data_IF_515315692595
#
_entry.id   IF_515315692595
#
_cell.length_a   1.000
_cell.length_b   1.000
_cell.length_c   1.000
_cell.angle_alpha   90.00
_cell.angle_beta   90.00
_cell.angle_gamma   90.00
#
_symmetry.space_group_name_H-M   'P 1'
#
loop_
_entity.id
_entity.type
_entity.pdbx_description
1 polymer ?
#
# COMPACT_ATOMS: atom_id res chain seq x y z
N UNK A 1 -1.90 -19.27 15.92
CA UNK A 1 -2.95 -18.97 16.02
C UNK A 1 -2.48 -17.27 16.26
N UNK A 2 -1.74 -17.44 17.29
CA UNK A 2 -1.41 -15.51 17.27
C UNK A 2 -0.98 -14.81 16.16
N UNK A 3 -0.70 -15.08 15.29
CA UNK A 3 0.41 -14.37 14.30
C UNK A 3 -0.73 -14.24 13.30
N UNK A 4 -1.80 -14.70 13.31
CA UNK A 4 -2.86 -14.29 11.91
C UNK A 4 -3.68 -13.30 12.44
N UNK A 5 -4.39 -13.67 13.61
CA UNK A 5 -4.99 -12.46 14.76
C UNK A 5 -4.27 -11.32 14.68
N UNK A 6 -2.94 -10.95 14.42
CA UNK A 6 -2.20 -9.89 14.95
C UNK A 6 -1.89 -8.97 13.11
N UNK A 7 -1.83 -9.95 12.30
CA UNK A 7 -2.06 -9.35 11.23
C UNK A 7 -3.37 -8.94 10.56
N UNK A 8 -4.69 -9.58 10.94
CA UNK A 8 -6.04 -9.48 10.72
C UNK A 8 -6.47 -8.45 11.17
N UNK A 9 -6.28 -8.10 12.57
CA UNK A 9 -6.42 -7.07 13.21
C UNK A 9 -5.72 -6.09 13.77
N UNK A 10 -4.42 -5.60 13.58
CA UNK A 10 -3.11 -4.57 13.38
C UNK A 10 -2.56 -4.12 12.31
N UNK A 11 -2.02 -5.08 12.10
CA UNK A 11 -0.81 -4.75 10.60
C UNK A 11 -1.60 -4.42 9.38
N UNK A 12 -2.97 -4.75 9.12
CA UNK A 12 -3.23 -4.83 8.14
C UNK A 12 -5.06 -3.81 8.25
N UNK A 13 -4.88 -3.10 9.74
CA UNK A 13 -5.77 -2.46 9.66
C UNK A 13 -6.04 -1.32 8.53
N UNK A 14 -7.54 -1.09 8.44
CA UNK A 14 -7.92 -0.28 7.05
C UNK A 14 -7.01 1.57 7.31
N UNK A 15 -7.15 1.93 8.44
CA UNK A 15 -6.50 3.07 8.47
C UNK A 15 -4.83 3.22 8.50
N UNK A 16 -4.18 1.90 9.04
CA UNK A 16 -2.80 2.11 8.70
C UNK A 16 -2.25 1.29 7.31
N UNK A 17 -2.82 0.94 6.77
CA UNK A 17 -2.99 0.58 4.95
C UNK A 17 -2.87 1.89 4.39
N UNK A 18 -4.07 2.64 4.88
CA UNK A 18 -4.32 3.82 4.24
C UNK A 18 -2.91 5.07 4.30
N UNK A 19 -2.84 4.88 5.38
CA UNK A 19 -1.62 6.04 5.95
C UNK A 19 -0.28 5.20 5.40
N UNK A 20 0.36 4.00 5.21
CA UNK A 20 1.25 3.15 4.69
C UNK A 20 1.46 3.51 2.90
N UNK A 21 0.18 3.27 2.64
CA UNK A 21 -0.30 3.90 0.73
C UNK A 21 0.71 5.35 0.57
N UNK A 22 -0.51 6.61 1.50
CA UNK A 22 0.00 7.91 1.39
C UNK A 22 1.43 8.06 1.72
N UNK A 23 2.23 7.24 2.90
CA UNK A 23 3.47 7.74 2.67
C UNK A 23 4.45 7.18 1.42
N UNK A 24 4.33 6.19 1.13
CA UNK A 24 5.00 5.35 -0.01
C UNK A 24 4.56 6.35 -1.17
N UNK A 25 3.41 7.04 -1.52
CA UNK A 25 3.06 7.93 -2.43
C UNK A 25 4.10 9.17 -2.53
N UNK A 26 4.14 9.55 -1.13
CA UNK A 26 5.05 10.91 -1.02
C UNK A 26 6.19 10.82 -0.63
N UNK A 27 6.60 9.09 -0.96
CA UNK A 27 8.26 8.73 -0.81
C UNK A 27 8.63 8.88 -2.43
N UNK A 28 7.41 7.97 -2.97
CA UNK A 28 7.75 7.81 -4.75
C UNK A 28 7.87 9.30 -5.37
N UNK A 29 7.47 10.76 -4.65
CA UNK A 29 6.87 11.64 -5.18
C UNK A 29 8.39 12.85 -4.75
N UNK A 30 9.11 12.43 -3.35
CA UNK A 30 10.16 12.61 -3.33
C UNK A 30 11.55 12.16 -4.03
N UNK A 31 11.54 10.99 -4.34
CA UNK A 31 12.60 10.20 -4.49
C UNK A 31 13.37 10.65 -5.95
N UNK A 32 13.26 11.45 -6.93
CA UNK A 32 13.25 12.31 -7.63
C UNK A 32 14.62 13.20 -7.23
N UNK A 33 14.14 14.12 -5.44
CA UNK A 33 15.15 14.68 -5.01
C UNK A 33 15.66 14.10 -3.87
N UNK A 34 15.64 13.54 -3.67
CA UNK A 34 16.06 12.95 -2.03
C UNK A 34 16.61 11.11 -1.98
N UNK A 35 16.61 10.64 -3.20
CA UNK A 35 17.54 9.84 -4.23
C UNK A 35 17.31 8.67 -3.01
N UNK A 36 16.09 8.34 -2.90
CA UNK A 36 15.73 7.39 -1.97
C UNK A 36 15.94 6.00 -2.35
N UNK A 37 15.71 5.15 -3.70
CA UNK A 37 16.15 4.58 -4.21
C UNK A 37 17.72 4.14 -4.04
N UNK A 38 18.42 5.24 -5.01
CA UNK A 38 19.47 5.14 -5.03
C UNK A 38 20.65 4.90 -3.13
N UNK A 39 19.65 5.85 -2.51
CA UNK A 39 20.11 5.35 -1.08
C UNK A 39 19.99 3.97 -0.64
N UNK A 40 19.65 3.17 -0.90
CA UNK A 40 18.59 1.73 -0.62
C UNK A 40 20.00 0.90 -1.23
N UNK A 41 20.63 1.05 -2.35
CA UNK A 41 22.04 0.71 -2.74
C UNK A 41 23.22 0.86 -2.44
N UNK A 42 23.54 1.79 -1.74
CA UNK A 42 24.50 1.76 -0.81
C UNK A 42 24.55 1.88 0.82
N UNK A 43 25.20 0.93 1.47
CA UNK A 43 25.22 0.52 2.83
C UNK A 43 25.50 2.63 3.74
N UNK A 44 26.41 2.08 3.30
CA UNK A 44 27.11 4.04 3.72
C UNK A 44 26.17 5.16 3.90
N UNK A 45 24.82 5.24 2.54
CA UNK A 45 23.90 6.11 2.77
C UNK A 45 22.13 5.59 3.69
N UNK A 46 22.20 4.10 3.14
CA UNK A 46 21.15 3.45 3.87
C UNK A 46 21.16 3.16 5.35
N UNK A 47 22.33 3.34 6.11
CA UNK A 47 22.39 3.41 7.46
C UNK A 47 21.83 4.54 8.15
N UNK A 48 21.73 5.87 7.07
CA UNK A 48 20.72 7.01 7.26
C UNK A 48 19.20 7.04 7.08
N UNK A 49 19.13 6.10 6.24
CA UNK A 49 17.20 5.89 5.43
C UNK A 49 16.53 5.10 6.59
N UNK A 50 16.32 5.92 7.59
CA UNK A 50 15.40 6.10 8.79
C UNK A 50 13.94 6.62 8.83
N UNK A 51 13.07 6.61 9.42
CA UNK A 51 11.62 7.34 9.80
C UNK A 51 12.14 9.24 9.83
N UNK A 52 13.16 9.79 9.80
CA UNK A 52 13.73 10.77 9.68
C UNK A 52 13.34 11.26 8.15
N UNK A 53 13.17 10.70 7.41
CA UNK A 53 13.02 10.70 5.93
C UNK A 53 12.05 11.59 5.52
N UNK A 54 10.47 11.47 6.89
CA UNK A 54 9.44 12.05 6.36
C UNK A 54 9.86 13.53 7.17
N UNK A 55 10.56 13.75 8.16
CA UNK A 55 10.75 15.08 8.41
C UNK A 55 11.89 15.60 7.42
N UNK A 56 12.63 15.30 6.49
CA UNK A 56 13.34 15.35 5.67
C UNK A 56 12.87 15.84 4.58
N UNK A 57 11.74 15.23 4.22
CA UNK A 57 10.68 15.65 2.99
C UNK A 57 10.11 17.24 3.47
N UNK A 58 9.61 16.98 4.76
CA UNK A 58 9.09 18.52 5.12
C UNK A 58 9.86 19.39 5.34
N UNK A 59 10.92 19.54 5.88
CA UNK A 59 11.86 20.90 6.31
C UNK A 59 12.65 21.13 4.97
N UNK A 60 12.71 20.18 4.11
CA UNK A 60 13.83 20.82 2.47
C UNK A 60 12.88 21.65 2.03
N UNK A 61 13.29 22.61 1.43
CA UNK A 61 12.83 23.85 0.61
C UNK A 61 12.93 23.52 -0.58
N UNK A 62 13.37 22.84 -0.94
CA UNK A 62 13.09 22.17 -2.75
C UNK A 62 11.91 21.79 -3.33
N UNK A 63 10.89 22.90 -4.02
CA UNK A 63 10.18 23.39 -4.37
C UNK A 63 9.21 21.81 -5.03
N UNK A 64 10.12 21.08 -5.62
CA UNK A 64 9.94 19.85 -6.38
C UNK A 64 9.61 18.99 -5.25
N UNK A 65 9.60 18.90 -4.19
CA UNK A 65 9.09 18.42 -2.97
C UNK A 65 7.57 18.56 -2.26
N UNK A 66 6.83 19.58 -3.32
CA UNK A 66 5.95 20.08 -2.91
C UNK A 66 4.40 19.12 -2.72
N UNK A 67 4.54 18.31 -3.88
CA UNK A 67 3.48 17.27 -3.56
C UNK A 67 3.71 16.24 -2.56
N UNK A 68 4.93 15.97 -2.34
CA UNK A 68 5.45 14.77 -1.31
C UNK A 68 4.85 15.59 0.39
N UNK A 69 5.25 16.86 0.33
CA UNK A 69 4.61 17.40 1.38
C UNK A 69 3.37 18.13 1.75
N UNK A 70 2.47 18.16 0.26
CA UNK A 70 1.38 18.27 0.53
C UNK A 70 0.10 16.47 1.44
N UNK A 71 1.03 15.58 0.52
CA UNK A 71 0.21 14.23 0.92
C UNK A 71 0.39 14.06 2.42
N UNK A 72 1.93 14.51 3.14
CA UNK A 72 2.13 14.69 4.17
C UNK A 72 1.58 15.36 5.81
N UNK A 73 1.19 16.58 4.62
CA UNK A 73 0.32 17.69 5.59
C UNK A 73 -1.18 16.78 5.27
N UNK A 74 -1.78 15.92 4.51
CA UNK A 74 -2.99 15.23 4.41
C UNK A 74 -3.21 14.28 5.61
N UNK A 75 -1.85 13.26 5.66
CA UNK A 75 -1.53 12.71 6.92
C UNK A 75 -2.15 13.66 8.19
N UNK A 76 -1.31 14.08 8.35
CA UNK A 76 -1.22 15.56 9.78
C UNK A 76 -2.15 15.96 10.02
N UNK A 77 -3.32 16.26 9.13
CA UNK A 77 -4.33 17.08 8.96
C UNK A 77 -5.52 15.29 8.94
N UNK A 78 -5.47 14.12 9.34
CA UNK A 78 -6.12 13.35 9.06
C UNK A 78 -6.69 13.18 7.82
N UNK A 79 -6.71 13.39 7.01
CA UNK A 79 -7.47 13.89 5.78
C UNK A 79 -6.88 12.66 4.66
N UNK A 80 -7.18 11.41 5.43
CA UNK A 80 -6.89 9.61 4.85
C UNK A 80 -7.80 9.32 3.69
N UNK A 81 -6.58 8.50 2.86
CA UNK A 81 -7.65 7.38 2.32
C UNK A 81 -8.18 6.76 2.31
N UNK A 82 -9.66 6.55 1.42
CA UNK A 82 -10.62 6.00 1.88
C UNK A 82 -10.97 4.43 1.80
N UNK A 83 -11.24 3.57 2.47
CA UNK A 83 -11.54 2.42 2.06
C UNK A 83 -12.62 2.53 1.10
N UNK A 84 -12.70 1.38 0.14
CA UNK A 84 -14.24 1.74 -0.67
C UNK A 84 -14.67 0.68 -0.05
N UNK A 85 -13.93 -0.81 -0.73
CA UNK A 85 -14.63 -1.91 0.24
C UNK A 85 -13.09 -2.97 -0.14
N UNK A 86 -13.54 -3.58 1.14
CA UNK A 86 -13.31 -5.01 1.17
C UNK A 86 -13.49 -6.62 0.67
N UNK A 87 -12.73 -7.18 0.23
CA UNK A 87 -13.54 -8.78 0.23
C UNK A 87 -11.93 -9.82 0.47
N UNK A 88 -12.59 -10.58 1.35
CA UNK A 88 -11.72 -11.69 1.89
C UNK A 88 -12.66 -12.85 1.13
N UNK A 89 -11.14 -13.91 0.44
CA UNK A 89 -12.01 -14.82 0.00
C UNK A 89 -10.71 -16.28 0.47
N UNK A 90 -11.61 -17.15 1.57
CA UNK A 90 -11.10 -17.98 2.28
C UNK A 90 -10.65 -18.93 1.03
N UNK A 91 -9.73 -20.24 1.38
CA UNK A 91 -9.55 -21.49 0.57
C UNK A 91 -10.72 -22.34 0.38
N UNK A 92 -11.41 -22.64 -0.27
CA UNK A 92 -10.61 -22.81 -1.90
C UNK A 92 -11.41 -21.64 -2.71
N UNK A 93 -11.95 -20.61 -2.16
CA UNK A 93 -12.53 -19.65 -3.29
C UNK A 93 -11.71 -18.65 -3.91
N UNK A 94 -10.44 -18.40 -3.08
CA UNK A 94 -9.29 -18.05 -3.70
C UNK A 94 -7.95 -18.04 -4.84
N UNK A 95 -7.93 -19.61 -4.71
CA UNK A 95 -7.96 -20.55 -6.16
C UNK A 95 -8.65 -20.53 -7.62
N UNK A 96 -10.12 -20.64 -7.59
CA UNK A 96 -11.59 -20.31 -8.10
C UNK A 96 -11.38 -18.76 -8.89
N UNK A 97 -11.07 -17.63 -8.12
CA UNK A 97 -10.77 -16.67 -8.31
C UNK A 97 -9.42 -16.64 -9.14
N UNK A 98 -8.46 -16.67 -8.34
CA UNK A 98 -7.28 -16.61 -9.20
C UNK A 98 -7.05 -17.15 -10.82
N UNK A 99 -8.12 -18.58 -10.89
CA UNK A 99 -8.05 -18.79 -12.10
C UNK A 99 -9.09 -18.06 -12.96
N UNK A 100 -10.12 -17.25 -12.35
CA UNK A 100 -11.03 -16.73 -13.48
C UNK A 100 -10.38 -15.34 -13.84
N UNK A 101 -9.12 -14.62 -12.62
CA UNK A 101 -8.40 -13.86 -13.10
C UNK A 101 -6.74 -13.97 -14.10
N UNK A 102 -6.95 -15.45 -14.09
CA UNK A 102 -5.56 -15.86 -14.81
C UNK A 102 -4.72 -15.61 -14.55
N UNK A 103 -3.96 -15.50 -13.31
CA UNK A 103 -3.03 -15.08 -12.00
C UNK A 103 -3.14 -13.23 -12.67
N UNK A 104 -3.72 -12.79 -13.33
CA UNK A 104 -3.18 -11.17 -13.20
C UNK A 104 -3.91 -11.02 -11.69
N UNK A 105 -3.37 -9.69 -10.90
CA UNK A 105 -3.57 -9.08 -10.06
C UNK A 105 -4.83 -8.18 -10.79
N UNK A 106 -5.45 -7.76 -9.61
CA UNK A 106 -6.91 -6.85 -9.63
C UNK A 106 -6.37 -5.69 -10.24
N UNK A 107 -6.37 -4.60 -11.33
CA UNK A 107 -5.99 -3.34 -11.22
C UNK A 107 -7.03 -2.42 -11.14
N UNK A 108 -6.45 -1.05 -10.71
CA UNK A 108 -7.35 -0.09 -10.55
C UNK A 108 -8.23 0.12 -12.03
N UNK A 109 -8.15 -0.09 -13.35
CA UNK A 109 -8.54 -0.10 -14.04
C UNK A 109 -9.72 -0.85 -14.25
N UNK A 110 -9.22 -2.07 -13.63
CA UNK A 110 -10.38 -3.09 -13.71
C UNK A 110 -11.69 -3.03 -13.01
N UNK A 111 -11.24 -2.23 -11.85
CA UNK A 111 -12.50 -1.26 -11.13
C UNK A 111 -13.22 -0.40 -11.39
N UNK A 112 -12.19 0.74 -12.41
CA UNK A 112 -13.04 1.87 -13.28
C UNK A 112 -14.18 0.96 -14.49
N UNK A 113 -13.48 -0.04 -14.62
CA UNK A 113 -14.15 -0.70 -16.05
C UNK A 113 -15.59 -1.26 -15.25
N UNK A 114 -15.51 -1.99 -14.40
CA UNK A 114 -16.85 -2.39 -13.56
C UNK A 114 -17.61 -1.63 -12.89
N UNK A 115 -16.84 -0.02 -12.96
CA UNK A 115 -17.85 0.72 -12.13
C UNK A 115 -19.10 1.33 -13.16
N UNK A 116 -20.59 0.72 -13.27
CA UNK A 116 -22.18 0.75 -13.88
C UNK A 116 -22.29 2.12 -13.97
N UNK A 117 -22.29 2.57 -15.07
CA UNK A 117 -21.96 4.15 -15.54
C UNK A 117 -23.01 4.86 -15.07
N UNK A 118 -23.60 4.67 -14.18
CA UNK A 118 -24.85 5.41 -13.54
C UNK A 118 -24.57 7.19 -13.21
N UNK A 119 -23.31 7.01 -13.22
CA UNK A 119 -22.72 8.63 -13.06
C UNK A 119 -21.74 8.80 -13.19
N UNK A 120 -20.78 9.72 -14.30
CA UNK A 120 -20.11 10.03 -14.15
C UNK A 120 -18.50 10.33 -13.07
N UNK A 121 -18.16 9.53 -11.92
CA UNK A 121 -17.78 10.20 -10.71
C UNK A 121 -16.43 11.03 -10.98
N UNK A 122 -16.24 10.89 -12.51
CA UNK A 122 -14.53 11.61 -12.63
C UNK A 122 -13.03 11.37 -12.09
N UNK A 123 -13.37 9.82 -11.40
CA UNK A 123 -12.69 9.19 -11.24
C UNK A 123 -11.57 8.86 -12.09
N UNK A 124 -10.25 8.70 -12.06
CA UNK A 124 -9.24 8.16 -12.69
C UNK A 124 -8.59 7.10 -12.08
N UNK A 125 -8.10 6.12 -12.92
CA UNK A 125 -7.56 4.85 -12.32
C UNK A 125 -6.20 5.17 -11.05
N UNK A 126 -5.71 6.24 -11.46
CA UNK A 126 -4.34 6.95 -10.15
C UNK A 126 -5.43 7.45 -8.78
N UNK A 127 -6.64 7.69 -9.42
CA UNK A 127 -7.21 7.57 -7.76
C UNK A 127 -7.55 6.49 -6.87
N UNK A 128 -7.42 5.22 -7.37
CA UNK A 128 -7.85 3.95 -7.02
C UNK A 128 -6.52 3.34 -6.24
N UNK A 129 -6.40 2.41 -5.36
CA UNK A 129 -5.51 2.29 -4.87
C UNK A 129 -5.82 0.65 -4.66
N UNK A 130 -5.28 -0.36 -5.34
CA UNK A 130 -5.66 -1.98 -5.22
C UNK A 130 -4.73 -2.32 -4.04
N UNK A 131 -4.77 -3.22 -3.18
CA UNK A 131 -4.01 -3.48 -2.28
C UNK A 131 -4.48 -4.58 -2.20
N UNK A 132 -3.76 -5.70 -2.23
CA UNK A 132 -4.03 -7.46 -1.88
C UNK A 132 -2.78 -7.93 -0.69
N UNK A 133 -3.18 -8.76 -0.02
CA UNK A 133 -2.84 -8.87 1.36
C UNK A 133 -3.28 -10.51 1.53
N UNK A 134 -2.32 -11.15 1.37
CA UNK A 134 -2.22 -12.56 1.53
C UNK A 134 -1.81 -12.80 3.55
N UNK A 135 -2.75 -13.62 4.11
CA UNK A 135 -2.40 -14.44 5.61
C UNK A 135 -2.25 -15.50 5.81
N UNK A 136 -0.90 -15.93 6.21
CA UNK A 136 -0.83 -17.45 6.50
C UNK A 136 0.00 -17.81 7.21
N UNK A 137 0.44 -19.13 7.73
CA UNK A 137 0.97 -19.41 8.68
C UNK A 137 2.86 -19.39 8.42
N UNK A 138 3.17 -18.32 7.84
CA UNK A 138 4.68 -17.87 7.01
C UNK A 138 5.04 -19.24 6.51
N UNK A 139 4.36 -20.43 5.89
CA UNK A 139 4.54 -21.36 5.22
C UNK A 139 4.20 -21.89 4.41
N UNK A 140 3.76 -20.55 3.27
CA UNK A 140 2.41 -20.52 2.09
C UNK A 140 1.41 -21.37 2.65
N UNK A 141 1.27 -22.24 1.80
CA UNK A 141 0.01 -22.97 1.53
C UNK A 141 0.18 -24.47 3.24
N UNK A 142 1.22 -24.36 3.08
CA UNK A 142 1.90 -25.72 4.22
C UNK A 142 1.63 -25.82 5.43
N UNK A 143 1.28 -26.52 6.36
CA UNK A 143 0.82 -26.27 7.63
C UNK A 143 2.68 -26.41 8.48
N UNK A 144 2.79 -25.37 9.22
CA UNK A 144 4.29 -25.53 9.73
C UNK A 144 4.30 -26.45 11.07
N UNK A 145 3.62 -27.15 11.52
CA UNK A 145 3.20 -27.79 12.66
C UNK A 145 3.78 -29.21 12.30
N UNK A 146 3.53 -29.72 10.87
CA UNK A 146 4.36 -30.99 10.00
C UNK A 146 5.54 -30.78 10.30
N UNK A 147 6.42 -30.02 10.60
CA UNK A 147 7.69 -29.78 10.65
C UNK A 147 8.46 -29.15 11.61
N UNK A 148 7.76 -29.68 12.64
CA UNK A 148 8.40 -29.29 14.39
C UNK A 148 8.25 -30.60 15.06
#
# INVERSE_FOLDING_TARGET
QMRYDLHKTVYTHKTARAIDCMILDAMLEANDVLKIWERCQDMRTYQYLTDSILNEIRTNNDERLAKAKSILDLIAKRKLYRLVGEVTFPEPDWERVKGDLKGKKVSAEDILAASDGKKDLGLRASDIIVDTVKINYAKGDANPVDHV
#
